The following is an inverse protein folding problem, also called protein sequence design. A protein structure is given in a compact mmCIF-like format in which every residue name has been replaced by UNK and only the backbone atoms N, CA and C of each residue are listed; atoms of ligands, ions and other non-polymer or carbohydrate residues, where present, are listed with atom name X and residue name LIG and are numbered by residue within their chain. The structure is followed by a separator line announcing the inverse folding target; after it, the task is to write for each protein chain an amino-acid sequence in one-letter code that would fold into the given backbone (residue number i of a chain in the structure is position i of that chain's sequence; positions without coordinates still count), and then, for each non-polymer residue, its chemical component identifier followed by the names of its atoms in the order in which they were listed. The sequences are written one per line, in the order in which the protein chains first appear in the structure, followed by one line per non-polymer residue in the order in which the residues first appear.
data_IF_761617312805
#
_entry.id   IF_761617312805
#
_cell.length_a   1.000
_cell.length_b   1.000
_cell.length_c   1.000
_cell.angle_alpha   90.00
_cell.angle_beta   90.00
_cell.angle_gamma   90.00
#
_symmetry.space_group_name_H-M   'P 1'
#
loop_
_entity.id
_entity.type
_entity.pdbx_description
1 polymer ?
#
# COMPACT_ATOMS: atom_id res chain seq x y z
N UNK A 1 3.45 -13.22 -9.39
CA UNK A 1 3.45 -11.95 -10.39
C UNK A 1 4.50 -11.18 -9.40
N UNK A 2 5.47 -10.73 -10.44
CA UNK A 2 6.15 -9.56 -10.14
C UNK A 2 5.94 -8.48 -10.35
N UNK A 3 5.41 -7.32 -8.89
CA UNK A 3 4.33 -6.12 -9.10
C UNK A 3 5.87 -5.08 -9.51
N UNK A 4 5.61 -4.67 -10.83
CA UNK A 4 7.20 -4.20 -11.20
C UNK A 4 6.91 -2.98 -11.61
N UNK A 5 7.51 -1.87 -10.73
CA UNK A 5 8.10 -0.47 -11.39
C UNK A 5 8.36 -0.19 -12.88
N UNK A 6 7.50 0.24 -13.73
CA UNK A 6 7.68 -0.11 -15.32
C UNK A 6 8.48 0.95 -15.69
N UNK A 7 9.40 0.96 -17.13
CA UNK A 7 10.27 1.29 -17.10
C UNK A 7 9.67 3.20 -17.30
N UNK A 8 8.32 3.66 -18.35
CA UNK A 8 7.73 4.30 -18.59
C UNK A 8 7.23 5.32 -17.19
N UNK A 9 7.23 4.65 -16.13
CA UNK A 9 6.95 5.23 -15.39
C UNK A 9 7.90 6.01 -14.27
N UNK A 10 9.10 5.95 -14.27
CA UNK A 10 10.22 6.60 -13.56
C UNK A 10 10.34 8.07 -13.97
N UNK A 11 10.14 8.76 -14.78
CA UNK A 11 9.78 10.41 -14.49
C UNK A 11 8.34 10.41 -13.52
N UNK A 12 7.56 9.93 -13.88
CA UNK A 12 5.97 10.20 -12.90
C UNK A 12 6.69 9.98 -11.52
N UNK A 13 7.55 8.75 -11.18
CA UNK A 13 7.74 8.71 -9.68
C UNK A 13 8.67 9.30 -9.36
N UNK A 14 9.37 9.53 -10.14
CA UNK A 14 10.63 10.84 -10.06
C UNK A 14 10.32 12.07 -9.74
N UNK A 15 9.26 12.40 -10.41
CA UNK A 15 8.16 13.73 -9.90
C UNK A 15 7.56 13.88 -8.89
N UNK A 16 6.90 12.97 -8.66
CA UNK A 16 5.64 12.61 -7.01
C UNK A 16 6.57 12.65 -5.96
N UNK A 17 8.29 11.91 -5.69
CA UNK A 17 8.91 11.91 -4.95
C UNK A 17 9.68 13.54 -4.57
N UNK A 18 9.41 14.30 -5.63
CA UNK A 18 10.37 15.30 -5.34
C UNK A 18 8.65 16.53 -5.00
N UNK A 19 8.02 16.11 -5.00
CA UNK A 19 6.56 17.19 -5.07
C UNK A 19 5.05 16.51 -4.20
N UNK A 20 5.73 15.53 -3.54
CA UNK A 20 4.99 14.67 -2.25
C UNK A 20 4.41 15.90 -1.25
N UNK A 21 3.30 15.56 -1.17
CA UNK A 21 2.46 16.29 -0.03
C UNK A 21 3.77 15.90 1.29
N UNK A 22 3.37 17.00 2.49
CA UNK A 22 3.77 17.14 3.97
C UNK A 22 3.50 15.93 4.72
N UNK A 23 2.02 15.59 4.30
CA UNK A 23 1.54 14.24 5.02
C UNK A 23 2.29 13.00 4.23
N UNK A 24 2.13 12.89 3.14
CA UNK A 24 3.14 12.00 2.56
C UNK A 24 4.75 11.69 2.70
N UNK A 25 5.06 13.05 2.56
CA UNK A 25 7.00 12.87 3.80
C UNK A 25 6.87 12.22 5.17
N UNK A 26 5.85 12.96 6.06
CA UNK A 26 5.57 12.50 7.54
C UNK A 26 5.71 11.12 7.33
N UNK A 27 4.71 10.27 6.67
CA UNK A 27 4.21 9.45 7.20
C UNK A 27 5.47 8.41 6.41
N UNK A 28 5.76 8.70 5.05
CA UNK A 28 7.36 7.97 4.62
C UNK A 28 8.51 8.15 5.50
N UNK A 29 8.79 9.15 6.50
CA UNK A 29 9.77 9.41 7.45
C UNK A 29 9.59 7.93 8.84
N UNK A 30 7.98 7.61 9.10
CA UNK A 30 7.55 6.97 10.17
C UNK A 30 8.20 5.53 9.23
N UNK A 31 7.76 5.48 8.09
CA UNK A 31 7.30 3.84 7.59
C UNK A 31 8.40 3.50 7.18
N UNK A 32 9.96 4.18 6.40
CA UNK A 32 10.65 3.76 6.21
C UNK A 32 12.03 3.35 6.95
N UNK A 33 12.33 2.75 6.39
CA UNK A 33 13.56 1.85 7.36
C UNK A 33 13.05 0.27 8.00
N UNK A 34 12.02 0.09 7.57
CA UNK A 34 11.26 -0.95 8.50
C UNK A 34 11.25 -0.70 9.93
N UNK A 35 10.97 0.77 10.32
CA UNK A 35 10.65 1.36 11.51
C UNK A 35 9.39 0.28 12.55
N UNK A 36 8.26 0.50 11.41
CA UNK A 36 6.88 -0.10 11.75
C UNK A 36 6.85 -1.93 11.16
N UNK A 37 6.77 -2.34 12.81
CA UNK A 37 6.70 -3.95 12.62
C UNK A 37 7.68 -4.66 11.53
N UNK A 38 8.97 -4.13 11.26
CA UNK A 38 9.84 -4.90 10.51
C UNK A 38 9.43 -4.41 9.12
N UNK A 39 8.26 -4.00 8.69
CA UNK A 39 7.48 -4.12 7.70
C UNK A 39 8.11 -2.93 6.47
N UNK A 40 8.43 -3.50 4.96
CA UNK A 40 9.11 -2.93 4.20
C UNK A 40 8.17 -2.07 3.43
N UNK A 41 8.40 -0.92 3.78
CA UNK A 41 7.69 0.35 2.85
C UNK A 41 8.30 1.02 1.50
N UNK A 42 7.77 0.94 0.45
CA UNK A 42 8.38 1.21 -0.27
C UNK A 42 7.71 2.79 -0.98
N UNK A 43 8.23 4.12 -1.50
CA UNK A 43 7.83 5.29 -1.79
C UNK A 43 6.99 5.18 -3.20
N UNK A 44 6.08 5.90 -3.65
CA UNK A 44 5.83 6.32 -4.78
C UNK A 44 5.97 4.93 -5.97
N UNK A 45 5.12 4.15 -5.66
CA UNK A 45 5.27 2.71 -6.48
C UNK A 45 4.46 1.92 -7.14
N UNK A 46 5.15 1.74 -8.51
CA UNK A 46 4.15 2.05 -10.03
C UNK A 46 3.56 0.37 -9.54
N UNK A 47 2.37 0.16 -10.15
CA UNK A 47 1.07 -1.30 -9.38
C UNK A 47 0.41 -1.52 -11.17
N UNK A 48 0.49 -1.86 -12.46
CA UNK A 48 0.51 -1.30 -13.29
C UNK A 48 0.40 -0.39 -14.23
N UNK A 49 -0.82 0.57 -14.30
CA UNK A 49 -0.76 1.93 -14.76
C UNK A 49 -0.97 2.87 -13.40
N UNK A 50 -1.18 2.31 -12.29
CA UNK A 50 -0.75 3.41 -11.10
C UNK A 50 0.22 3.23 -10.49
N UNK A 51 0.46 4.75 -9.75
CA UNK A 51 1.33 4.65 -8.89
C UNK A 51 0.29 5.29 -7.41
N UNK A 52 1.09 4.16 -6.71
CA UNK A 52 0.10 4.20 -5.41
C UNK A 52 0.79 5.25 -4.24
N UNK A 53 1.01 5.46 -3.19
CA UNK A 53 2.36 6.29 -2.46
C UNK A 53 2.62 6.41 -1.63
N UNK A 54 2.38 5.34 -1.25
CA UNK A 54 3.46 4.11 -0.16
C UNK A 54 2.50 2.67 -0.61
N UNK A 55 3.77 1.53 -0.42
CA UNK A 55 3.52 0.15 -0.90
C UNK A 55 4.23 -0.93 -0.39
N UNK A 56 3.14 -1.53 0.67
CA UNK A 56 4.22 -2.49 1.38
C UNK A 56 4.30 -3.97 0.92
N UNK A 57 5.41 -4.49 -0.45
CA UNK A 57 5.27 -6.08 -0.97
C UNK A 57 4.70 -6.90 -0.17
N UNK A 58 5.20 -7.13 0.95
CA UNK A 58 5.16 -8.40 1.96
C UNK A 58 3.86 -8.80 2.50
N UNK A 59 2.68 -8.02 2.70
CA UNK A 59 1.81 -8.09 3.09
C UNK A 59 0.72 -7.53 2.06
N UNK A 60 1.21 -6.99 0.48
CA UNK A 60 0.36 -6.37 -0.29
C UNK A 60 -0.73 -5.31 -0.01
N UNK A 61 -0.05 -4.47 0.76
CA UNK A 61 -0.45 -3.13 1.21
C UNK A 61 -0.17 -2.07 0.88
N UNK A 62 -1.06 -1.47 -0.23
CA UNK A 62 -1.32 0.19 -0.44
C UNK A 62 -1.61 1.35 0.28
N UNK A 63 -0.78 2.18 0.60
CA UNK A 63 -1.58 3.57 1.83
C UNK A 63 -1.53 4.54 0.49
N UNK A 64 -2.40 5.23 0.42
CA UNK A 64 -2.81 6.38 0.07
C UNK A 64 -3.16 7.04 0.62
N UNK A 65 -2.86 8.44 0.51
CA UNK A 65 -2.97 10.04 1.21
C UNK A 65 -3.89 10.76 0.53
N UNK A 66 -5.17 11.57 0.82
CA UNK A 66 -6.55 12.27 0.25
C UNK A 66 -5.99 13.15 0.66
N UNK A 67 -5.66 14.49 -0.07
CA UNK A 67 -5.83 15.83 0.29
C UNK A 67 -6.68 16.63 0.13
N UNK A 68 -7.92 16.12 -0.09
CA UNK A 68 -9.32 16.94 0.17
C UNK A 68 -9.42 17.96 -0.47
N UNK A 69 -9.37 17.59 -1.54
CA UNK A 69 -10.86 18.83 -2.73
C UNK A 69 -11.53 17.96 -3.87
N UNK A 70 -12.80 18.09 -3.58
CA UNK A 70 -13.66 17.82 -4.47
C UNK A 70 -13.56 18.17 -5.68
N UNK A 71 -13.55 17.52 -6.83
CA UNK A 71 -15.30 17.92 -7.38
C UNK A 71 -14.46 17.09 -8.79
N UNK A 72 -15.42 16.09 -8.96
CA UNK A 72 -16.19 15.08 -10.24
C UNK A 72 -16.05 14.02 -10.46
N UNK A 73 -17.57 13.62 -10.64
CA UNK A 73 -17.74 12.37 -10.62
C UNK A 73 -17.01 11.28 -11.55
N UNK A 74 -16.31 12.29 -12.55
CA UNK A 74 -15.07 11.40 -12.95
C UNK A 74 -14.00 10.44 -12.30
N UNK A 75 -13.61 11.43 -11.43
CA UNK A 75 -12.62 11.13 -9.88
C UNK A 75 -13.40 9.31 -9.21
N UNK A 76 -14.37 9.54 -9.02
CA UNK A 76 -15.09 7.78 -8.50
C UNK A 76 -15.27 7.04 -9.62
N UNK A 77 -15.30 7.32 -10.78
CA UNK A 77 -15.02 6.41 -11.54
C UNK A 77 -13.42 5.46 -12.20
N UNK A 78 -12.50 6.82 -11.83
CA UNK A 78 -11.14 6.31 -11.90
C UNK A 78 -11.26 5.53 -10.76
N UNK A 79 -11.37 6.20 -9.32
CA UNK A 79 -10.95 5.87 -8.13
C UNK A 79 -11.56 3.83 -7.93
N UNK A 80 -12.89 4.11 -8.39
CA UNK A 80 -13.25 2.64 -8.48
C UNK A 80 -12.38 1.61 -9.53
N UNK A 81 -12.09 2.04 -10.89
CA UNK A 81 -11.43 1.57 -12.21
C UNK A 81 -10.15 1.21 -11.11
N UNK A 82 -9.30 2.29 -10.79
CA UNK A 82 -7.89 1.91 -9.69
C UNK A 82 -8.11 0.85 -8.56
N UNK A 83 -9.21 0.97 -7.93
CA UNK A 83 -9.42 0.40 -6.91
C UNK A 83 -9.62 -1.04 -6.85
N UNK A 84 -10.26 -1.69 -8.24
CA UNK A 84 -10.24 -2.98 -8.93
C UNK A 84 -9.50 -3.28 -9.53
N UNK A 85 -8.75 -2.98 -10.01
CA UNK A 85 -7.66 -3.17 -10.71
C UNK A 85 -6.38 -3.65 -9.87
N UNK A 86 -5.94 -2.47 -8.38
CA UNK A 86 -5.25 -2.97 -7.36
C UNK A 86 -5.89 -4.01 -7.09
N UNK A 87 -6.97 -4.39 -6.34
CA UNK A 87 -7.55 -5.01 -5.82
C UNK A 87 -7.77 -7.00 -6.92
N UNK A 88 -7.68 -6.75 -8.07
CA UNK A 88 -7.15 -7.86 -8.98
C UNK A 88 -5.75 -8.09 -9.12
N UNK A 89 -4.80 -7.22 -8.44
CA UNK A 89 -3.07 -7.60 -8.21
C UNK A 89 -3.20 -8.39 -6.73
N UNK A 90 -4.20 -8.51 -6.40
CA UNK A 90 -3.99 -8.89 -4.36
C UNK A 90 -3.58 -7.93 -3.87
N UNK A 91 -4.27 -6.37 -4.10
CA UNK A 91 -2.89 -5.53 -3.13
C UNK A 91 -4.69 -4.78 -3.01
N UNK A 92 -4.56 -4.68 -1.60
CA UNK A 92 -5.16 -4.32 -0.25
C UNK A 92 -5.23 -2.72 -0.62
N UNK A 93 -5.94 -2.04 -0.42
CA UNK A 93 -5.75 -0.03 -0.41
C UNK A 93 -6.38 0.58 0.53
N UNK A 94 -5.29 1.40 1.59
CA UNK A 94 -5.92 1.94 3.05
C UNK A 94 -5.46 3.23 2.82
N UNK A 95 -6.52 4.14 2.55
CA UNK A 95 -6.70 5.61 2.58
C UNK A 95 -7.01 6.71 3.46
N UNK A 96 -5.93 7.40 4.15
CA UNK A 96 -6.35 8.51 4.62
C UNK A 96 -6.16 9.95 4.24
N UNK A 97 -7.16 10.44 5.29
CA UNK A 97 -7.02 11.79 4.89
C UNK A 97 -5.80 12.82 5.29
N UNK A 98 -5.43 13.52 4.32
CA UNK A 98 -3.87 14.07 5.31
C UNK A 98 -3.61 14.69 6.48
N UNK A 99 -5.30 15.49 6.73
CA UNK A 99 -5.25 15.56 8.22
C UNK A 99 -5.12 14.95 9.60
N UNK A 100 -5.79 13.40 9.35
CA UNK A 100 -5.20 12.62 9.69
C UNK A 100 -3.79 11.67 10.46
N UNK A 101 -3.17 12.06 8.97
CA UNK A 101 -1.36 11.68 9.23
C UNK A 101 -0.42 12.91 10.44
N UNK A 102 -1.31 14.04 10.51
CA UNK A 102 -0.73 15.09 11.06
C UNK A 102 -1.45 15.10 12.33
N UNK A 103 -2.60 14.72 12.54
CA UNK A 103 -3.08 15.09 14.19
C UNK A 103 -3.60 13.62 14.99
N UNK A 104 -3.47 12.58 14.53
CA UNK A 104 -3.31 11.27 14.75
C UNK A 104 -2.30 9.76 13.74
N UNK A 105 -1.59 10.15 13.89
CA UNK A 105 -0.74 9.19 13.27
C UNK A 105 -0.51 7.61 14.02
N UNK A 106 -0.93 8.01 15.25
CA UNK A 106 -1.23 6.71 15.87
C UNK A 106 -2.16 5.69 15.02
N UNK A 107 -3.39 6.53 14.84
CA UNK A 107 -4.72 5.60 14.31
C UNK A 107 -3.78 4.64 12.90
N UNK A 108 -2.90 5.51 12.10
CA UNK A 108 -2.59 5.35 11.30
C UNK A 108 -1.49 4.00 11.11
N UNK A 109 -0.82 3.75 12.56
CA UNK A 109 0.00 2.82 12.51
C UNK A 109 -0.86 1.61 12.91
N UNK A 110 -1.86 2.17 13.67
CA UNK A 110 -2.51 0.84 14.15
C UNK A 110 -3.71 0.35 12.96
N UNK A 111 -4.33 0.93 12.30
CA UNK A 111 -4.59 0.22 11.05
C UNK A 111 -3.87 -0.14 9.99
N UNK A 112 -2.38 -0.27 9.89
CA UNK A 112 -0.90 -0.71 9.22
C UNK A 112 -1.26 -1.79 10.30
N UNK A 113 -1.01 -2.06 11.73
CA UNK A 113 -1.11 -3.30 12.44
C UNK A 113 -2.16 -4.34 12.15
N UNK A 114 -3.01 -3.76 12.50
CA UNK A 114 -4.90 -4.80 12.04
C UNK A 114 -4.40 -4.80 10.71
N UNK A 115 -4.34 -4.21 9.88
CA UNK A 115 -4.29 -4.75 8.26
C UNK A 115 -3.38 -5.97 8.27
N UNK A 116 -2.18 -5.85 8.95
CA UNK A 116 -0.57 -7.18 9.20
C UNK A 116 -1.34 -7.97 9.53
N UNK A 117 -1.56 -7.95 11.17
CA UNK A 117 -2.26 -8.92 11.80
C UNK A 117 -3.19 -9.58 11.18
N UNK A 118 -4.72 -9.78 10.43
CA UNK A 118 -5.28 -9.98 9.36
C UNK A 118 -4.48 -10.47 8.37
N UNK A 119 -4.19 -10.21 7.63
CA UNK A 119 -2.95 -10.35 6.77
C UNK A 119 -2.34 -11.58 6.91
N UNK A 120 -1.72 -12.00 7.84
CA UNK A 120 -1.00 -13.39 8.34
C UNK A 120 -1.96 -14.43 8.94
N UNK A 121 -2.94 -14.13 9.60
CA UNK A 121 -4.42 -15.19 9.76
C UNK A 121 -4.97 -15.46 8.40
N UNK A 122 -5.22 -15.01 7.52
CA UNK A 122 -5.50 -15.55 6.19
C UNK A 122 -4.53 -15.97 5.14
N UNK A 123 -2.98 -16.02 5.09
CA UNK A 123 -2.23 -16.56 4.46
C UNK A 123 -1.61 -17.43 5.44
N UNK A 124 -1.47 -17.48 6.71
CA UNK A 124 -1.18 -18.37 7.69
C UNK A 124 -1.52 -19.79 7.58
N UNK A 125 -2.96 -19.64 7.17
CA UNK A 125 -3.62 -20.98 7.28
C UNK A 125 -3.29 -21.40 5.65
N UNK A 126 -2.61 -21.01 4.75
CA UNK A 126 -2.70 -21.62 2.99
C UNK A 126 -1.02 -22.16 3.31
N UNK A 127 0.06 -21.94 3.96
CA UNK A 127 1.51 -22.62 4.32
C UNK A 127 1.28 -23.80 5.17
N UNK A 128 -0.09 -24.18 5.69
CA UNK A 128 -0.15 -25.11 6.59
C UNK A 128 -0.40 -26.73 5.84
N UNK A 129 -1.04 -25.82 4.26
CA UNK A 129 -1.35 -27.23 3.89
C UNK A 129 -0.62 -27.80 2.37
N UNK A 130 0.33 -27.01 2.48
CA UNK A 130 1.71 -27.39 1.17
C UNK A 130 2.60 -27.89 2.03
N UNK A 131 2.73 -28.32 2.78
CA UNK A 131 3.85 -28.07 3.76
C UNK A 131 3.91 -30.34 4.30
N UNK A 132 2.89 -30.81 4.45
CA UNK A 132 2.97 -32.68 4.84
C UNK A 132 3.57 -33.28 3.98
N UNK A 133 4.76 -33.14 3.94
CA UNK A 133 5.36 -34.69 3.12
C UNK A 133 4.53 -35.87 3.95
N UNK A 134 3.87 -37.18 2.73
CA UNK A 134 2.90 -37.86 2.50
C UNK A 134 4.55 -39.00 3.15
N UNK A 135 4.79 -39.04 4.64
CA UNK A 135 5.38 -40.38 5.09
C UNK A 135 4.54 -41.37 4.73
N UNK A 136 4.27 -42.30 3.67
CA UNK A 136 4.20 -43.77 3.77
C UNK A 136 4.87 -44.79 4.20
N UNK A 137 4.83 -44.96 5.03
CA UNK A 137 5.08 -46.42 5.63
C UNK A 137 4.67 -47.43 6.10
#
# INVERSE_FOLDING_TARGET
MRINNRKNQKLVRQYLRTHSTAAEAMLWELLSNKKVEGLKFRRQHGIGQYVVDLYCPEIKLAIELDGGIHTDWIIGMKDKEKEDFLSSQGVTVLRFWNEVVFHDVGYVIEKIIEYKNKWRETHALHDSVDGSDIVVE
#
